data_IF_216627807596
#
_entry.id   IF_216627807596
#
_cell.length_a   1.000
_cell.length_b   1.000
_cell.length_c   1.000
_cell.angle_alpha   90.00
_cell.angle_beta   90.00
_cell.angle_gamma   90.00
#
_symmetry.space_group_name_H-M   'P 1'
#
loop_
_entity.id
_entity.type
_entity.pdbx_description
1 polymer ?
#
# COMPACT_ATOMS: atom_id res chain seq x y z
N UNK A 1 -14.44 -6.43 -12.30
CA UNK A 1 -13.14 -6.71 -12.57
C UNK A 1 -12.28 -6.34 -13.68
N UNK A 2 -12.69 -5.64 -15.12
CA UNK A 2 -12.09 -4.89 -15.91
C UNK A 2 -11.83 -3.38 -15.31
N UNK A 3 -12.23 -2.50 -14.63
CA UNK A 3 -11.78 -1.77 -13.64
C UNK A 3 -10.66 -1.66 -13.26
N UNK A 4 -10.19 -2.40 -12.24
CA UNK A 4 -9.11 -2.62 -11.30
C UNK A 4 -8.29 -3.65 -12.15
N UNK A 5 -8.19 -4.28 -12.75
CA UNK A 5 -7.08 -4.58 -13.97
C UNK A 5 -6.47 -3.52 -15.10
N UNK A 6 -7.37 -2.20 -15.01
CA UNK A 6 -6.91 -1.43 -16.31
C UNK A 6 -6.05 -0.25 -15.17
N UNK A 7 -6.71 -0.39 -14.23
CA UNK A 7 -5.92 0.38 -12.91
C UNK A 7 -4.47 -0.23 -12.67
N UNK A 8 -4.52 -1.14 -12.25
CA UNK A 8 -3.15 -2.16 -11.56
C UNK A 8 -2.02 -2.26 -13.35
N UNK A 9 -2.59 -2.69 -14.44
CA UNK A 9 -1.66 -2.22 -15.79
C UNK A 9 -1.44 -0.80 -15.39
N UNK A 10 -2.08 0.10 -15.25
CA UNK A 10 -1.84 1.58 -15.75
C UNK A 10 -0.71 2.07 -14.50
N UNK A 11 -1.01 1.79 -13.52
CA UNK A 11 0.16 1.53 -12.22
C UNK A 11 1.14 1.23 -12.44
N UNK A 12 1.61 -0.28 -12.75
CA UNK A 12 2.83 -0.78 -13.42
C UNK A 12 3.20 -0.16 -14.39
N UNK A 13 3.14 0.21 -15.28
CA UNK A 13 2.91 0.77 -16.35
C UNK A 13 4.31 2.20 -16.25
N UNK A 14 3.65 3.24 -15.27
CA UNK A 14 4.03 4.12 -14.48
C UNK A 14 5.27 4.06 -13.31
N UNK A 15 5.19 2.91 -12.84
CA UNK A 15 6.17 2.26 -11.87
C UNK A 15 7.61 1.68 -12.78
N UNK A 16 7.28 1.48 -14.39
CA UNK A 16 8.21 1.49 -14.70
C UNK A 16 8.84 2.28 -15.35
N UNK A 17 8.15 3.73 -15.75
CA UNK A 17 8.76 4.92 -16.36
C UNK A 17 9.29 5.79 -15.08
N UNK A 18 9.12 5.38 -14.14
CA UNK A 18 9.63 6.57 -12.87
C UNK A 18 10.62 5.65 -11.92
N UNK A 19 11.53 5.52 -11.99
CA UNK A 19 12.29 4.52 -11.13
C UNK A 19 11.79 4.13 -10.11
N UNK A 20 11.83 3.21 -9.48
CA UNK A 20 11.07 2.31 -8.33
C UNK A 20 11.76 2.59 -7.27
N UNK A 21 12.69 3.42 -7.09
CA UNK A 21 13.19 4.76 -5.94
C UNK A 21 12.90 6.06 -6.01
N UNK A 22 12.01 6.03 -7.10
CA UNK A 22 11.48 7.81 -7.27
C UNK A 22 10.82 8.40 -6.18
N UNK A 23 10.84 9.08 -5.18
CA UNK A 23 9.98 9.79 -3.74
C UNK A 23 8.51 9.54 -4.38
N UNK A 24 7.91 9.69 -5.72
CA UNK A 24 6.42 9.69 -5.94
C UNK A 24 6.17 8.46 -6.30
N UNK A 25 6.88 7.25 -6.37
CA UNK A 25 6.31 5.75 -6.34
C UNK A 25 5.62 5.31 -5.50
N UNK A 26 5.68 5.76 -4.33
CA UNK A 26 5.05 5.32 -3.10
C UNK A 26 3.53 5.52 -3.04
N UNK A 27 2.75 6.42 -4.35
CA UNK A 27 1.36 6.69 -4.53
C UNK A 27 0.45 5.86 -5.01
N UNK A 28 1.92 5.03 -6.07
CA UNK A 28 1.46 4.03 -7.06
C UNK A 28 1.48 2.80 -6.42
N UNK A 29 2.27 2.57 -5.33
CA UNK A 29 2.27 1.48 -4.87
C UNK A 29 1.12 1.13 -3.60
N UNK A 30 0.84 2.51 -3.14
CA UNK A 30 -0.77 2.44 -2.25
C UNK A 30 -1.62 2.26 -2.93
N UNK A 31 -1.93 2.64 -4.28
CA UNK A 31 -3.02 2.32 -4.87
C UNK A 31 -2.59 1.00 -5.61
N UNK A 32 -2.04 0.39 -6.23
CA UNK A 32 -2.05 -0.70 -6.25
C UNK A 32 -2.23 -1.84 -5.12
N UNK A 33 -1.58 -1.34 -3.54
CA UNK A 33 -2.05 -2.13 -2.75
C UNK A 33 -4.03 -1.61 -2.46
N UNK A 34 -4.30 -1.09 -2.64
CA UNK A 34 -6.10 -1.01 -2.40
C UNK A 34 -6.57 -1.58 -3.23
N UNK A 35 -5.59 -1.41 -4.67
CA UNK A 35 -6.46 -2.68 -6.07
C UNK A 35 -6.50 -3.98 -5.76
N UNK A 36 -5.33 -4.29 -5.42
CA UNK A 36 -5.74 -5.50 -4.59
C UNK A 36 -5.97 -6.30 -3.07
N UNK A 37 -6.80 -5.36 -3.01
CA UNK A 37 -7.16 -5.19 -1.66
C UNK A 37 -8.74 -5.76 -2.24
N UNK A 38 -9.14 -4.80 -3.73
CA UNK A 38 -10.37 -5.04 -3.80
C UNK A 38 -10.60 -6.00 -4.85
N UNK A 39 -9.75 -6.49 -5.23
CA UNK A 39 -9.42 -8.18 -5.60
C UNK A 39 -10.13 -9.04 -4.33
N UNK A 40 -9.59 -9.26 -3.23
CA UNK A 40 -9.08 -10.18 -2.47
C UNK A 40 -7.68 -10.74 -2.12
N UNK A 41 -7.09 -10.17 -2.81
CA UNK A 41 -5.80 -10.38 -2.81
C UNK A 41 -4.95 -9.49 -1.71
N UNK A 42 -4.86 -10.62 -0.76
CA UNK A 42 -4.90 -9.73 0.71
C UNK A 42 -3.20 -9.99 0.94
N UNK A 43 -2.73 -10.82 0.71
CA UNK A 43 -1.09 -11.02 0.79
C UNK A 43 -0.44 -9.96 -0.28
N UNK A 44 -0.99 -9.85 -1.27
CA UNK A 44 -0.06 -8.77 -2.56
C UNK A 44 -0.66 -7.27 -1.95
N UNK A 45 -1.62 -6.97 -1.54
CA UNK A 45 -2.20 -5.63 -0.79
C UNK A 45 -1.45 -5.12 0.04
N UNK A 46 -0.68 -6.26 1.33
CA UNK A 46 0.02 -6.21 2.12
C UNK A 46 1.77 -5.72 1.51
N UNK A 47 2.46 -6.33 1.20
CA UNK A 47 3.31 -6.38 -0.13
C UNK A 47 3.64 -4.92 -0.90
N UNK A 48 2.61 -4.53 -1.26
CA UNK A 48 2.77 -3.22 -2.16
C UNK A 48 2.36 -2.18 -0.99
N UNK A 49 1.64 -2.20 0.05
CA UNK A 49 1.50 -1.29 1.09
C UNK A 49 3.26 -1.39 1.97
N UNK A 50 4.10 -1.90 1.88
CA UNK A 50 5.26 -2.14 2.69
C UNK A 50 5.65 -1.57 2.15
N UNK A 51 5.95 -1.88 0.64
CA UNK A 51 6.81 -0.92 -0.59
C UNK A 51 6.66 0.56 -0.29
N UNK A 52 5.24 0.97 -0.31
CA UNK A 52 4.84 2.31 -0.30
C UNK A 52 5.27 3.07 1.08
N UNK A 53 5.20 2.17 2.14
CA UNK A 53 6.41 2.62 3.62
C UNK A 53 7.23 3.05 3.41
N UNK A 54 7.66 1.96 2.81
CA UNK A 54 9.62 2.11 2.97
C UNK A 54 10.29 3.59 2.33
N UNK A 55 9.46 3.39 0.82
CA UNK A 55 9.80 4.89 0.54
C UNK A 55 9.60 5.46 0.99
N UNK A 56 8.46 6.31 1.90
CA UNK A 56 8.05 7.01 2.34
C UNK A 56 9.25 7.63 3.61
N UNK A 57 9.72 6.42 4.46
CA UNK A 57 10.87 6.14 5.80
C UNK A 57 11.92 6.60 5.15
N UNK A 58 12.34 6.24 3.80
CA UNK A 58 13.45 6.46 3.23
C UNK A 58 13.51 8.17 3.15
N UNK A 59 12.51 8.53 2.02
CA UNK A 59 12.52 10.11 2.33
C UNK A 59 12.75 11.28 3.71
N UNK A 60 11.26 10.33 4.73
CA UNK A 60 11.34 10.77 5.87
C UNK A 60 11.01 10.30 6.93
N UNK A 61 11.87 9.75 7.76
CA UNK A 61 10.89 9.05 9.13
C UNK A 61 9.46 9.04 9.60
N UNK A 62 9.39 10.47 9.60
CA UNK A 62 7.61 11.32 10.62
C UNK A 62 7.38 11.85 9.31
N UNK A 63 6.90 11.35 8.17
CA UNK A 63 5.96 11.97 7.06
C UNK A 63 4.74 11.58 7.32
N UNK A 64 3.74 11.91 8.05
CA UNK A 64 1.96 12.04 8.21
C UNK A 64 1.20 11.13 7.02
N UNK A 65 2.00 10.87 6.13
CA UNK A 65 1.69 9.74 4.87
C UNK A 65 1.82 8.54 5.40
N UNK A 66 2.56 8.13 6.40
CA UNK A 66 2.99 6.78 6.90
C UNK A 66 1.65 6.30 7.71
N UNK A 67 0.92 6.93 8.42
CA UNK A 67 0.18 6.89 8.87
C UNK A 67 -1.28 6.16 7.94
N UNK A 68 -1.53 6.96 7.03
CA UNK A 68 -2.55 6.26 5.97
C UNK A 68 -2.16 4.68 5.31
N UNK A 69 -0.89 4.66 5.21
CA UNK A 69 -0.68 3.44 4.79
C UNK A 69 -0.41 2.35 5.87
N UNK A 70 -0.20 2.50 7.35
CA UNK A 70 -0.34 1.85 8.55
C UNK A 70 -2.04 1.55 8.23
N UNK A 71 -3.11 2.71 8.66
CA UNK A 71 -4.54 2.45 8.23
C UNK A 71 -5.00 1.27 7.35
N UNK A 72 -4.36 1.84 6.40
CA UNK A 72 -4.78 0.31 4.76
C UNK A 72 -4.19 -1.12 5.44
N UNK A 73 -3.05 -1.03 5.84
CA UNK A 73 -2.84 -2.13 6.54
C UNK A 73 -3.52 -2.66 7.58
N UNK A 74 -3.76 -1.96 8.28
CA UNK A 74 -5.06 -2.68 9.42
C UNK A 74 -6.36 -3.02 8.63
N UNK A 75 -6.98 -2.26 7.71
CA UNK A 75 -8.24 -2.79 7.10
C UNK A 75 -8.29 -3.92 6.20
N UNK A 76 -6.81 -4.30 5.75
CA UNK A 76 -6.38 -5.34 4.86
C UNK A 76 -6.40 -6.80 5.94
N UNK A 77 -5.61 -6.47 6.98
CA UNK A 77 -5.58 -7.46 8.23
C UNK A 77 -6.51 -7.81 8.58
N UNK A 78 -7.53 -6.90 9.12
CA UNK A 78 -9.09 -7.32 9.01
C UNK A 78 -9.49 -8.18 8.40
N UNK A 79 -9.93 -7.46 7.42
CA UNK A 79 -10.19 -8.48 6.28
C UNK A 79 -9.95 -10.02 6.25
N UNK A 80 -8.61 -10.03 6.14
CA UNK A 80 -8.26 -11.33 6.31
C UNK A 80 -8.20 -12.11 7.64
N UNK A 81 -8.41 -11.44 8.69
CA UNK A 81 -9.20 -12.08 10.07
C UNK A 81 -7.65 -12.00 11.00
N UNK A 82 -6.27 -11.63 10.67
CA UNK A 82 -5.49 -11.09 11.19
C UNK A 82 -5.65 -10.01 12.00
N UNK A 83 -6.36 -10.33 13.34
CA UNK A 83 -6.82 -9.43 14.29
C UNK A 83 -5.88 -8.87 14.58
N UNK A 84 -5.03 -9.30 15.47
CA UNK A 84 -3.49 -9.16 16.41
C UNK A 84 -2.62 -8.06 15.72
N UNK A 85 -2.48 -8.39 13.99
CA UNK A 85 -1.72 -7.50 12.78
C UNK A 85 -2.26 -6.17 12.62
N UNK A 86 -3.88 -6.02 12.63
CA UNK A 86 -4.97 -5.22 12.17
C UNK A 86 -4.68 -4.16 13.15
N UNK A 87 -4.96 -4.35 14.65
CA UNK A 87 -4.52 -3.69 15.60
C UNK A 87 -3.41 -2.76 15.90
N UNK A 88 -1.95 -3.67 15.59
CA UNK A 88 -1.05 -2.72 15.48
C UNK A 88 -0.68 -2.21 14.50
N UNK A 89 -1.46 -2.50 13.51
CA UNK A 89 -1.19 -1.07 12.42
C UNK A 89 -1.78 -0.22 12.48
N UNK A 90 -3.06 -0.45 12.57
CA UNK A 90 -4.15 1.00 13.32
C UNK A 90 -3.45 1.60 14.47
N UNK A 91 -2.25 1.09 15.87
CA UNK A 91 -1.80 1.92 16.74
C UNK A 91 -0.90 2.71 16.03
N UNK A 92 -0.21 2.04 15.57
CA UNK A 92 1.06 2.94 14.45
C UNK A 92 0.74 4.05 13.13
N UNK A 93 -0.64 4.07 13.00
CA UNK A 93 -1.41 5.45 12.42
C UNK A 93 -2.14 5.95 13.32
N UNK A 94 -2.04 5.84 14.76
CA UNK A 94 -2.45 6.93 15.58
C UNK A 94 -0.91 7.97 15.75
#
# INVERSE_FOLDING_TARGET
>A
MAKFDYAEKYLCRRLKQISSEHKDSYKCYHALGKVSFEKGEYEKSINYLVESREILQKRRSNDFRIAYIYNSMGEVYQKKGEIKEALQSYEKAL
#
